data_IF_674635027658
#
_entry.id   IF_674635027658
#
_cell.length_a   1.000
_cell.length_b   1.000
_cell.length_c   1.000
_cell.angle_alpha   90.00
_cell.angle_beta   90.00
_cell.angle_gamma   90.00
#
_symmetry.space_group_name_H-M   'P 1'
#
loop_
_entity.id
_entity.type
_entity.pdbx_description
1 polymer ?
#
# COMPACT_ATOMS: atom_id res chain seq x y z
N UNK A 1 -7.64 33.85 27.95
CA UNK A 1 -8.16 33.02 27.13
C UNK A 1 -6.22 32.73 26.45
N UNK A 2 -5.94 31.28 26.84
CA UNK A 2 -4.19 30.88 26.40
C UNK A 2 -4.96 30.26 24.67
N UNK A 3 -4.40 30.87 23.98
CA UNK A 3 -4.13 30.13 22.22
C UNK A 3 -3.97 28.92 22.63
N UNK A 4 -4.61 28.14 21.92
CA UNK A 4 -4.40 26.66 22.14
C UNK A 4 -3.32 26.38 21.20
N UNK A 5 -2.16 26.40 21.93
CA UNK A 5 -0.62 26.03 21.20
C UNK A 5 -0.29 25.20 20.64
N UNK A 6 -1.29 24.26 20.04
CA UNK A 6 -1.10 22.91 19.38
C UNK A 6 -1.97 21.97 18.57
N UNK A 7 -1.98 20.93 18.29
CA UNK A 7 -3.04 20.13 16.94
C UNK A 7 -3.36 19.34 18.09
N UNK A 8 -3.28 19.22 19.51
CA UNK A 8 -4.36 18.66 20.11
C UNK A 8 -5.97 19.08 20.62
N UNK A 9 -6.32 20.22 20.36
CA UNK A 9 -7.90 20.96 20.41
C UNK A 9 -8.54 20.61 19.17
N UNK A 10 -7.06 20.67 17.86
CA UNK A 10 -7.88 20.22 16.62
C UNK A 10 -8.48 19.23 16.36
N UNK A 11 -7.30 17.80 16.99
CA UNK A 11 -8.00 16.94 16.85
C UNK A 11 -9.26 16.23 17.86
N UNK A 12 -8.92 16.80 18.42
CA UNK A 12 -10.49 16.47 19.85
C UNK A 12 -11.57 17.22 19.38
N UNK A 13 -11.53 18.30 18.40
CA UNK A 13 -12.68 19.03 17.56
C UNK A 13 -13.06 17.83 16.57
N UNK A 14 -12.03 17.42 15.91
CA UNK A 14 -12.10 16.27 14.52
C UNK A 14 -13.01 15.31 15.43
N UNK A 15 -12.61 14.62 16.07
CA UNK A 15 -12.92 13.06 16.49
C UNK A 15 -14.52 13.46 17.59
N UNK A 16 -14.43 14.66 18.12
CA UNK A 16 -16.20 14.52 18.65
C UNK A 16 -16.62 14.35 17.04
N UNK A 17 -16.58 14.63 15.73
CA UNK A 17 -16.87 14.85 14.59
C UNK A 17 -17.34 13.85 13.69
N UNK A 18 -16.79 12.77 14.59
CA UNK A 18 -16.03 11.83 13.70
C UNK A 18 -15.38 11.55 12.17
N UNK A 19 -15.09 12.93 12.11
CA UNK A 19 -14.48 13.62 10.65
C UNK A 19 -13.10 12.68 10.89
N UNK A 20 -12.23 12.74 12.14
CA UNK A 20 -10.71 12.39 11.90
C UNK A 20 -11.01 10.64 11.68
N UNK A 21 -12.18 9.74 12.84
CA UNK A 21 -11.64 8.46 11.83
C UNK A 21 -12.21 8.51 10.33
N UNK A 22 -12.83 9.24 9.73
CA UNK A 22 -13.55 8.64 8.14
C UNK A 22 -11.85 9.54 7.51
N UNK A 23 -11.37 10.88 7.83
CA UNK A 23 -9.83 11.09 7.16
C UNK A 23 -8.80 10.05 7.34
N UNK A 24 -8.76 9.77 8.58
CA UNK A 24 -7.82 8.42 8.79
C UNK A 24 -7.92 7.44 8.30
N UNK A 25 -9.19 7.05 7.78
CA UNK A 25 -9.62 5.80 7.03
C UNK A 25 -9.46 5.71 5.89
N UNK A 26 -9.96 7.17 4.82
CA UNK A 26 -9.45 7.25 3.55
C UNK A 26 -8.03 7.47 3.89
N UNK A 27 -6.57 8.25 4.35
CA UNK A 27 -5.61 8.31 4.34
C UNK A 27 -4.75 6.82 4.14
N UNK A 28 -5.64 6.02 5.49
CA UNK A 28 -5.00 4.45 5.40
C UNK A 28 -5.78 3.18 4.14
N UNK A 29 -6.72 3.59 3.78
CA UNK A 29 -6.85 3.08 2.30
C UNK A 29 -6.31 3.91 1.18
N UNK A 30 -6.03 4.64 0.83
CA UNK A 30 -4.91 5.13 -0.45
C UNK A 30 -3.47 4.62 -0.02
N UNK A 31 -2.91 4.75 0.99
CA UNK A 31 -2.12 4.21 1.29
C UNK A 31 -1.58 2.60 1.69
N UNK A 32 -2.67 2.18 1.87
CA UNK A 32 -2.69 0.72 1.69
C UNK A 32 -2.43 -0.01 0.16
N UNK A 33 -3.83 1.21 -0.19
CA UNK A 33 -3.53 0.83 -2.04
C UNK A 33 -2.48 1.15 -2.96
N UNK A 34 -1.70 1.87 -2.79
CA UNK A 34 -0.26 2.47 -3.23
C UNK A 34 0.64 1.46 -2.50
N UNK A 35 0.96 0.87 -1.47
CA UNK A 35 1.86 0.06 -0.50
C UNK A 35 1.89 -1.25 -1.09
N UNK A 36 0.48 -1.81 -1.35
CA UNK A 36 0.23 -3.21 -1.55
C UNK A 36 0.79 -3.47 -3.17
N UNK A 37 0.22 -3.12 -4.20
CA UNK A 37 1.09 -3.18 -5.18
C UNK A 37 2.75 -2.97 -5.31
N UNK A 38 3.49 -1.54 -4.49
CA UNK A 38 4.70 -1.85 -4.75
C UNK A 38 5.10 -3.27 -3.96
N UNK A 39 4.70 -3.70 -2.89
CA UNK A 39 5.35 -5.47 -2.67
C UNK A 39 5.25 -6.29 -3.56
N UNK A 40 4.55 -5.89 -4.75
CA UNK A 40 4.59 -6.79 -6.66
C UNK A 40 5.74 -7.01 -6.75
N UNK A 41 6.45 -5.82 -7.01
CA UNK A 41 7.92 -5.89 -7.04
C UNK A 41 8.97 -6.59 -5.84
N UNK A 42 8.67 -6.48 -5.19
CA UNK A 42 9.46 -7.13 -4.37
C UNK A 42 9.08 -8.53 -4.13
N UNK A 43 7.75 -8.95 -5.11
CA UNK A 43 7.71 -10.46 -4.96
C UNK A 43 8.40 -10.55 -6.24
N UNK A 44 8.88 -9.67 -7.08
CA UNK A 44 9.06 -10.28 -8.31
C UNK A 44 10.42 -10.42 -8.06
N UNK A 45 11.32 -9.92 -7.28
CA UNK A 45 12.85 -9.85 -6.93
C UNK A 45 12.94 -11.37 -6.20
N UNK A 46 12.02 -11.18 -5.10
CA UNK A 46 12.20 -12.58 -4.00
C UNK A 46 12.32 -14.03 -4.86
N UNK A 47 11.15 -13.92 -5.67
CA UNK A 47 10.93 -14.79 -6.77
C UNK A 47 11.99 -15.05 -7.75
N UNK A 48 12.22 -14.30 -8.64
CA UNK A 48 13.78 -14.15 -9.23
C UNK A 48 15.02 -14.33 -8.47
N UNK A 49 15.17 -14.37 -7.37
CA UNK A 49 15.95 -14.65 -6.43
C UNK A 49 16.27 -16.03 -5.97
N UNK A 50 14.67 -16.76 -5.33
CA UNK A 50 14.52 -18.08 -5.16
C UNK A 50 14.79 -18.62 -6.35
N UNK A 51 14.25 -18.44 -7.42
CA UNK A 51 14.59 -19.05 -9.03
C UNK A 51 16.21 -19.39 -8.79
N UNK A 52 17.22 -18.53 -8.58
CA UNK A 52 18.34 -18.86 -8.96
C UNK A 52 19.23 -19.14 -7.72
N UNK A 53 18.85 -18.92 -6.46
CA UNK A 53 19.60 -20.02 -5.27
C UNK A 53 18.81 -20.98 -5.04
N UNK A 54 19.11 -22.28 -5.97
CA UNK A 54 19.05 -23.23 -6.02
C UNK A 54 17.65 -25.33 -5.80
N UNK A 55 16.46 -24.03 -5.87
CA UNK A 55 15.71 -24.90 -6.30
C UNK A 55 14.75 -25.12 -7.30
N UNK A 56 14.60 -24.08 -8.68
CA UNK A 56 13.75 -23.75 -9.62
C UNK A 56 12.25 -24.33 -9.02
N UNK A 57 11.55 -23.83 -7.97
CA UNK A 57 10.48 -24.76 -7.59
C UNK A 57 9.13 -24.08 -8.20
N UNK A 58 7.95 -24.70 -8.00
CA UNK A 58 7.02 -24.17 -8.76
C UNK A 58 6.63 -23.06 -7.96
N UNK A 59 7.00 -22.81 -6.38
CA UNK A 59 6.30 -21.80 -5.75
C UNK A 59 7.27 -20.44 -5.97
N UNK A 60 8.49 -20.57 -6.59
CA UNK A 60 9.66 -18.86 -6.60
C UNK A 60 8.66 -18.76 -8.50
N UNK A 61 8.51 -20.02 -9.31
CA UNK A 61 7.59 -19.18 -10.32
C UNK A 61 6.44 -18.39 -10.61
N UNK A 62 5.59 -19.11 -9.22
CA UNK A 62 4.17 -18.04 -8.93
C UNK A 62 4.56 -16.92 -8.21
N UNK A 63 5.31 -16.53 -7.36
CA UNK A 63 5.35 -15.39 -6.53
C UNK A 63 6.03 -13.95 -7.51
N UNK A 64 7.15 -14.67 -8.57
CA UNK A 64 7.33 -14.21 -9.68
C UNK A 64 6.58 -13.39 -10.68
N UNK A 65 5.94 -14.58 -11.04
CA UNK A 65 4.81 -13.96 -11.59
C UNK A 65 3.56 -13.21 -11.40
N UNK A 66 3.09 -13.79 -10.15
CA UNK A 66 2.10 -13.03 -9.36
C UNK A 66 2.65 -11.48 -9.07
N UNK A 67 3.60 -10.94 -8.37
CA UNK A 67 4.45 -9.87 -8.75
C UNK A 67 4.18 -9.03 -10.24
N UNK A 68 5.00 -9.60 -11.06
CA UNK A 68 4.70 -9.56 -12.34
C UNK A 68 3.80 -9.47 -13.36
N UNK A 69 2.34 -9.76 -12.78
CA UNK A 69 1.05 -9.43 -12.97
C UNK A 69 0.53 -8.63 -12.29
N UNK A 70 0.34 -8.33 -10.95
CA UNK A 70 0.38 -7.27 -10.11
C UNK A 70 0.32 -5.90 -10.31
N UNK A 71 1.58 -5.88 -10.02
CA UNK A 71 2.33 -4.19 -10.53
C UNK A 71 2.00 -3.68 -12.04
N UNK A 72 2.29 -4.21 -12.91
CA UNK A 72 1.57 -3.34 -13.95
C UNK A 72 0.67 -3.25 -14.07
N UNK A 73 -0.64 -4.73 -13.81
CA UNK A 73 -1.95 -4.12 -13.79
C UNK A 73 -2.42 -2.97 -13.07
N UNK A 74 -2.09 -2.70 -11.75
CA UNK A 74 -2.18 -2.02 -10.49
C UNK A 74 -1.58 -0.51 -11.34
N UNK A 75 -0.30 -0.54 -11.93
CA UNK A 75 0.30 0.82 -12.87
C UNK A 75 -0.46 0.76 -14.49
N UNK A 76 -1.52 0.07 -14.84
CA UNK A 76 -2.49 0.30 -15.81
C UNK A 76 -3.92 0.98 -15.18
N UNK A 77 -4.15 0.36 -14.41
CA UNK A 77 -5.39 0.78 -13.59
C UNK A 77 -4.95 2.46 -13.46
N UNK A 78 -4.32 2.93 -12.63
CA UNK A 78 -3.93 3.84 -12.30
C UNK A 78 -3.42 5.12 -13.91
N UNK A 79 -3.37 4.56 -14.72
CA UNK A 79 -3.10 5.26 -15.91
C UNK A 79 -4.49 5.34 -16.80
N UNK A 80 -4.96 4.39 -16.89
CA UNK A 80 -6.18 4.36 -17.91
C UNK A 80 -7.25 4.53 -16.70
N UNK A 81 -7.54 5.28 -15.32
CA UNK A 81 -8.61 5.40 -14.70
C UNK A 81 -10.08 4.80 -14.88
N UNK A 82 -10.13 3.63 -15.04
CA UNK A 82 -11.23 2.67 -15.57
C UNK A 82 -11.32 2.10 -13.92
#
# INVERSE_FOLDING_TARGET
>A
MDEPSGVGPILEALNEDGTLYFWGGVASAIISWVLIPLFGLVAVYAGYRLYDDETKTMGAAIIAVTGAVGFPSWLAFLITGM
#
